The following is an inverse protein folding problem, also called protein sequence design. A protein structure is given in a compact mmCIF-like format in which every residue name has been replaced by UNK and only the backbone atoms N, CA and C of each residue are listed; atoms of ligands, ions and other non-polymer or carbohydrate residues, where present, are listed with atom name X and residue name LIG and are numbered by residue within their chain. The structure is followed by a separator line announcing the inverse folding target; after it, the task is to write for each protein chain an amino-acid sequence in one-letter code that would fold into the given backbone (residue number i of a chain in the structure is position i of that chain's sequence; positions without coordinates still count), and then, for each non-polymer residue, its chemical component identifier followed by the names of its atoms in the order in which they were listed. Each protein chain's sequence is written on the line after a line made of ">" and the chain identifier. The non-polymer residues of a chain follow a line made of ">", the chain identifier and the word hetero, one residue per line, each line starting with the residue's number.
data_IF_341608439385
#
_entry.id   IF_341608439385
#
_cell.length_a   1.000
_cell.length_b   1.000
_cell.length_c   1.000
_cell.angle_alpha   90.00
_cell.angle_beta   90.00
_cell.angle_gamma   90.00
#
_symmetry.space_group_name_H-M   'P 1'
#
loop_
_entity.id
_entity.type
_entity.pdbx_description
1 polymer ?
#
# COMPACT_ATOMS: atom_id res chain seq x y z
N UNK A 1 -26.14 58.51 -47.47
CA UNK A 1 -25.73 57.19 -47.72
C UNK A 1 -25.54 56.18 -46.62
N UNK A 2 -26.71 55.23 -46.21
CA UNK A 2 -27.59 54.08 -46.92
C UNK A 2 -26.35 53.09 -46.96
N UNK A 3 -26.68 51.79 -46.09
CA UNK A 3 -26.94 50.68 -45.78
C UNK A 3 -25.93 49.84 -46.79
N UNK A 4 -25.54 48.49 -46.44
CA UNK A 4 -25.96 47.62 -45.64
C UNK A 4 -25.66 46.39 -44.53
N UNK A 5 -25.89 45.96 -43.77
CA UNK A 5 -26.91 44.95 -43.71
C UNK A 5 -26.04 43.21 -43.70
N UNK A 6 -25.62 42.85 -42.86
CA UNK A 6 -24.78 41.35 -42.92
C UNK A 6 -25.91 40.55 -41.85
N UNK A 7 -26.04 39.70 -42.80
CA UNK A 7 -26.77 38.84 -42.01
C UNK A 7 -26.62 37.69 -41.00
N UNK A 8 -27.25 37.65 -40.21
CA UNK A 8 -26.90 36.36 -38.81
C UNK A 8 -27.79 35.42 -39.69
N UNK A 9 -27.44 34.26 -39.63
CA UNK A 9 -28.05 33.04 -40.08
C UNK A 9 -27.86 32.31 -38.88
N UNK A 10 -29.15 31.81 -38.22
CA UNK A 10 -29.22 31.04 -37.20
C UNK A 10 -29.12 29.61 -37.37
N UNK A 11 -28.12 29.40 -36.96
CA UNK A 11 -27.94 27.60 -36.62
C UNK A 11 -28.94 26.99 -35.68
N UNK A 12 -29.72 26.59 -36.16
CA UNK A 12 -30.76 25.60 -35.29
C UNK A 12 -30.05 24.65 -34.99
N UNK A 13 -29.84 24.30 -33.26
CA UNK A 13 -29.83 23.49 -32.23
C UNK A 13 -30.86 22.62 -32.52
N UNK A 14 -30.59 21.34 -32.80
CA UNK A 14 -31.32 20.21 -32.78
C UNK A 14 -31.06 19.79 -31.22
N UNK A 15 -32.16 20.00 -30.41
CA UNK A 15 -32.07 19.71 -28.90
C UNK A 15 -32.57 17.89 -29.48
N UNK A 16 -31.68 17.05 -28.70
CA UNK A 16 -32.14 15.91 -28.77
C UNK A 16 -32.73 15.40 -27.56
N UNK A 17 -33.86 15.40 -27.73
CA UNK A 17 -34.92 14.94 -26.19
C UNK A 17 -34.36 13.77 -25.78
N UNK A 18 -33.83 13.82 -24.74
CA UNK A 18 -33.88 12.39 -24.08
C UNK A 18 -35.05 11.60 -23.33
N UNK A 19 -35.48 10.90 -23.91
CA UNK A 19 -36.62 10.32 -23.01
C UNK A 19 -36.32 9.03 -21.91
N UNK A 20 -35.68 9.71 -20.58
CA UNK A 20 -35.21 8.72 -19.54
C UNK A 20 -36.64 7.75 -19.43
N UNK A 21 -36.75 6.57 -20.09
CA UNK A 21 -37.94 5.89 -19.48
C UNK A 21 -37.39 4.78 -18.33
N UNK A 22 -37.91 5.07 -17.28
CA UNK A 22 -37.54 4.04 -16.11
C UNK A 22 -38.06 2.67 -16.02
N UNK A 23 -37.59 1.77 -16.93
CA UNK A 23 -37.60 0.19 -16.31
C UNK A 23 -37.12 0.06 -15.15
N UNK A 24 -38.27 -0.41 -14.48
CA UNK A 24 -38.52 -1.15 -13.41
C UNK A 24 -38.27 -2.57 -13.28
N UNK A 25 -37.62 -2.77 -12.31
CA UNK A 25 -37.81 -4.67 -12.68
C UNK A 25 -36.38 -5.30 -12.65
N UNK A 26 -35.19 -5.75 -11.94
CA UNK A 26 -34.62 -6.33 -11.72
C UNK A 26 -35.18 -7.72 -10.90
N UNK A 27 -35.68 -8.75 -11.77
CA UNK A 27 -35.67 -10.45 -10.84
C UNK A 27 -34.35 -11.01 -10.97
N UNK A 28 -34.08 -11.15 -9.89
CA UNK A 28 -33.00 -12.09 -9.32
C UNK A 28 -33.17 -13.44 -10.32
N UNK A 29 -32.39 -13.94 -11.08
CA UNK A 29 -33.11 -15.40 -11.44
C UNK A 29 -32.71 -16.62 -10.32
N UNK A 30 -34.17 -17.41 -9.66
CA UNK A 30 -34.07 -18.58 -8.29
C UNK A 30 -33.40 -19.41 -9.30
N UNK A 31 -31.90 -19.88 -8.90
CA UNK A 31 -31.43 -21.49 -9.58
C UNK A 31 -31.86 -22.25 -8.22
N UNK A 32 -32.58 -23.00 -8.69
CA UNK A 32 -33.25 -24.11 -7.97
C UNK A 32 -32.44 -24.87 -7.60
N UNK A 33 -31.47 -25.61 -7.02
CA UNK A 33 -30.48 -26.78 -6.56
C UNK A 33 -31.41 -27.59 -6.41
N UNK A 34 -31.36 -28.91 -6.97
CA UNK A 34 -31.73 -30.27 -6.36
C UNK A 34 -31.12 -31.19 -5.53
N UNK A 35 -31.79 -31.56 -4.42
CA UNK A 35 -31.01 -31.99 -3.19
C UNK A 35 -30.25 -33.27 -3.07
N UNK A 36 -29.24 -32.67 -2.95
CA UNK A 36 -28.36 -34.18 -2.98
C UNK A 36 -26.71 -34.17 -3.02
N UNK A 37 -26.34 -33.13 -3.87
CA UNK A 37 -25.24 -33.03 -4.21
C UNK A 37 -24.41 -31.85 -3.14
N UNK A 38 -24.26 -32.65 -1.89
CA UNK A 38 -22.61 -31.94 -1.30
C UNK A 38 -21.91 -31.47 -1.78
N UNK A 39 -20.89 -30.21 -1.80
CA UNK A 39 -19.82 -30.00 -2.35
C UNK A 39 -18.75 -30.90 -1.86
N UNK A 40 -17.69 -31.63 -2.72
CA UNK A 40 -16.56 -32.22 -2.74
C UNK A 40 -15.68 -31.19 -1.52
N UNK A 41 -15.69 -31.60 0.00
CA UNK A 41 -14.90 -31.07 0.56
C UNK A 41 -13.14 -31.05 -0.33
N UNK A 42 -12.73 -30.18 -0.97
CA UNK A 42 -11.94 -29.79 -2.23
C UNK A 42 -10.98 -29.08 -0.97
N UNK A 43 -10.12 -29.77 0.10
CA UNK A 43 -9.07 -28.89 0.90
C UNK A 43 -7.82 -29.03 0.17
N UNK A 44 -7.89 -27.71 -0.83
CA UNK A 44 -6.17 -27.57 -1.55
C UNK A 44 -5.53 -27.35 -0.26
N UNK A 45 -4.40 -27.77 -0.19
CA UNK A 45 -3.03 -27.62 0.64
C UNK A 45 -2.58 -26.38 0.73
N UNK A 46 -2.82 -25.86 -0.24
CA UNK A 46 -2.36 -24.35 -0.65
C UNK A 46 -2.99 -23.35 -0.33
N UNK A 47 -3.89 -22.93 0.31
CA UNK A 47 -4.60 -21.08 0.87
C UNK A 47 -3.36 -20.96 1.25
N UNK A 48 -3.46 -19.79 0.79
CA UNK A 48 -2.10 -18.62 1.41
C UNK A 48 -2.69 -18.48 2.71
N UNK A 49 -2.42 -18.07 4.13
CA UNK A 49 -2.67 -17.67 5.16
C UNK A 49 -3.78 -16.61 5.11
N UNK A 50 -5.10 -16.08 5.10
CA UNK A 50 -5.66 -14.77 5.61
C UNK A 50 -4.99 -13.69 5.41
N UNK A 51 -4.93 -12.76 4.65
CA UNK A 51 -4.42 -11.19 4.95
C UNK A 51 -4.92 -11.39 5.80
N UNK A 52 -4.02 -10.88 7.01
CA UNK A 52 -4.70 -10.24 8.14
C UNK A 52 -4.92 -8.82 8.05
N UNK A 53 -6.14 -8.95 8.38
CA UNK A 53 -6.95 -7.58 8.01
C UNK A 53 -7.31 -7.16 9.59
N UNK A 54 -7.52 -5.86 9.89
CA UNK A 54 -7.92 -4.94 11.19
C UNK A 54 -8.68 -4.68 11.12
N UNK A 55 -10.24 -4.57 11.47
CA UNK A 55 -11.36 -3.26 11.52
C UNK A 55 -10.61 -2.02 12.31
N UNK A 56 -10.70 -0.85 11.62
CA UNK A 56 -10.17 0.35 12.07
C UNK A 56 -11.60 1.40 11.28
N UNK A 57 -12.05 1.75 13.16
CA UNK A 57 -12.96 3.15 13.22
C UNK A 57 -12.66 3.89 12.62
N UNK A 58 -12.36 4.55 11.81
CA UNK A 58 -12.06 5.91 10.60
C UNK A 58 -13.01 7.00 11.30
N UNK A 59 -12.61 8.17 12.19
CA UNK A 59 -13.31 9.57 12.13
C UNK A 59 -12.61 10.43 11.41
N UNK A 60 -11.64 10.28 10.37
CA UNK A 60 -10.40 11.07 9.85
C UNK A 60 -11.34 12.34 9.13
N UNK A 61 -12.48 12.25 8.70
CA UNK A 61 -13.21 12.84 7.70
C UNK A 61 -14.26 13.65 8.75
N UNK A 62 -15.23 13.19 9.61
CA UNK A 62 -16.46 13.44 10.62
C UNK A 62 -15.88 14.97 11.17
N UNK A 63 -14.89 14.80 11.80
CA UNK A 63 -14.34 16.01 12.75
C UNK A 63 -14.42 17.15 11.77
N UNK A 64 -13.48 16.87 10.46
CA UNK A 64 -13.25 18.32 9.68
C UNK A 64 -14.67 18.75 9.17
N UNK A 65 -15.67 17.94 8.57
CA UNK A 65 -16.93 17.99 8.16
C UNK A 65 -17.93 17.62 8.54
N UNK A 66 -18.26 18.01 10.27
CA UNK A 66 -19.27 17.78 10.81
C UNK A 66 -20.76 17.58 10.28
N UNK A 67 -21.35 18.37 9.58
CA UNK A 67 -22.12 18.68 8.37
C UNK A 67 -22.57 17.61 7.17
N UNK A 68 -21.53 17.34 6.86
CA UNK A 68 -21.51 16.32 5.63
C UNK A 68 -22.00 14.66 5.98
N UNK A 69 -21.64 13.77 7.30
CA UNK A 69 -21.63 12.78 7.62
C UNK A 69 -22.84 12.27 8.95
N UNK A 70 -23.89 11.81 8.77
CA UNK A 70 -24.94 11.56 9.14
C UNK A 70 -24.62 10.43 10.47
N UNK A 71 -23.24 9.57 10.05
CA UNK A 71 -22.74 8.70 11.28
C UNK A 71 -20.79 8.65 11.09
N UNK A 72 -20.38 9.75 11.87
CA UNK A 72 -19.08 9.60 12.19
C UNK A 72 -18.05 8.58 12.07
N UNK A 73 -18.79 7.59 12.86
CA UNK A 73 -18.14 6.27 12.72
C UNK A 73 -18.07 5.21 11.64
N UNK A 74 -17.08 5.21 10.40
CA UNK A 74 -17.18 4.15 9.61
C UNK A 74 -16.46 3.54 10.37
N UNK A 75 -16.91 1.85 9.93
CA UNK A 75 -15.52 0.98 10.48
C UNK A 75 -15.28 0.30 8.84
N UNK A 76 -13.99 0.47 8.81
CA UNK A 76 -13.19 -0.17 7.67
C UNK A 76 -12.04 -1.44 7.92
N UNK A 77 -12.36 -2.07 6.84
CA UNK A 77 -11.41 -3.14 7.40
C UNK A 77 -10.26 -3.21 6.04
N UNK A 78 -8.74 -2.95 7.31
CA UNK A 78 -7.67 -2.46 6.67
C UNK A 78 -6.67 -3.31 6.74
N UNK A 79 -5.13 -3.53 5.68
CA UNK A 79 -4.10 -4.16 6.29
C UNK A 79 -3.76 -3.95 7.91
N UNK A 80 -3.61 -5.35 8.24
CA UNK A 80 -2.91 -5.10 9.87
C UNK A 80 -1.70 -4.03 9.81
N UNK A 81 -1.69 -2.95 10.47
CA UNK A 81 -0.38 -2.40 10.79
C UNK A 81 1.37 -3.32 10.80
N UNK A 82 0.99 -4.11 11.76
CA UNK A 82 1.87 -5.25 11.84
C UNK A 82 2.27 -6.16 10.17
N UNK A 83 1.25 -6.33 9.73
CA UNK A 83 1.72 -5.99 8.10
C UNK A 83 2.11 -5.49 7.43
N UNK A 84 1.47 -4.39 7.10
CA UNK A 84 1.85 -3.03 6.79
C UNK A 84 3.32 -3.04 6.59
N UNK A 85 3.83 -3.22 7.97
CA UNK A 85 5.12 -3.09 8.49
C UNK A 85 6.28 -3.76 7.93
N UNK A 86 6.15 -5.24 7.69
CA UNK A 86 6.48 -6.22 6.65
C UNK A 86 6.52 -5.89 5.43
N UNK A 87 5.44 -5.09 4.59
CA UNK A 87 5.36 -4.74 3.30
C UNK A 87 6.04 -4.00 2.70
N UNK A 88 6.03 -2.98 3.86
CA UNK A 88 7.25 -1.37 3.72
C UNK A 88 8.25 -2.17 3.72
N UNK A 89 8.90 -2.81 4.82
CA UNK A 89 10.32 -3.37 5.31
C UNK A 89 10.65 -3.87 3.69
N UNK A 90 10.28 -5.39 3.34
CA UNK A 90 10.46 -5.97 2.27
C UNK A 90 10.31 -5.13 0.83
N UNK A 91 9.52 -4.43 0.83
CA UNK A 91 9.98 -3.15 -0.19
C UNK A 91 11.13 -2.53 -0.21
N UNK A 92 11.32 -1.64 0.80
CA UNK A 92 12.88 -1.63 0.96
C UNK A 92 14.35 -2.35 0.62
N UNK A 93 13.86 -3.84 0.85
CA UNK A 93 14.59 -4.91 0.30
C UNK A 93 14.53 -5.36 -0.69
N UNK A 94 13.75 -4.75 -1.55
CA UNK A 94 13.65 -5.03 -3.23
C UNK A 94 14.23 -4.17 -3.73
N UNK A 95 14.07 -2.70 -3.55
CA UNK A 95 14.82 -1.71 -3.57
C UNK A 95 16.47 -1.40 -3.25
N UNK A 96 16.75 -1.96 -1.88
CA UNK A 96 18.27 -1.97 -1.74
C UNK A 96 18.94 -3.10 -2.67
N UNK A 97 18.42 -4.24 -3.74
CA UNK A 97 18.82 -4.96 -4.50
C UNK A 97 18.72 -4.66 -5.51
N UNK A 98 17.95 -3.39 -6.22
CA UNK A 98 18.06 -3.03 -7.60
C UNK A 98 19.58 -2.25 -8.13
N UNK A 99 19.43 -2.69 -9.82
CA UNK A 99 20.65 -2.81 -10.11
C UNK A 99 20.53 -0.95 -10.39
N UNK A 100 21.65 -0.54 -9.94
CA UNK A 100 22.57 0.79 -10.14
C UNK A 100 22.18 1.51 -11.42
N UNK A 101 22.16 0.46 -12.29
CA UNK A 101 21.84 1.06 -13.37
C UNK A 101 19.86 1.37 -13.76
N UNK A 102 19.07 0.75 -13.30
CA UNK A 102 18.19 1.57 -12.88
C UNK A 102 17.40 2.76 -12.04
N UNK A 103 16.72 3.74 -12.50
CA UNK A 103 16.06 4.92 -11.86
C UNK A 103 15.13 4.92 -11.03
N UNK A 104 15.35 5.14 -10.02
CA UNK A 104 15.13 5.44 -8.81
C UNK A 104 13.83 5.43 -9.28
N UNK A 105 12.43 5.04 -8.06
CA UNK A 105 11.01 5.40 -8.53
C UNK A 105 11.39 6.59 -7.91
N UNK A 106 9.94 7.96 -8.21
CA UNK A 106 9.43 8.98 -7.73
C UNK A 106 9.06 8.37 -6.28
N UNK A 107 8.96 9.06 -5.32
CA UNK A 107 8.29 8.62 -4.29
C UNK A 107 8.59 8.11 -3.48
N UNK A 108 9.47 7.20 -3.60
CA UNK A 108 10.13 6.13 -2.65
C UNK A 108 10.41 6.50 -1.43
N UNK A 109 11.15 7.28 -1.25
CA UNK A 109 11.51 8.12 0.19
C UNK A 109 10.55 7.87 0.69
N UNK A 110 8.92 7.82 0.91
CA UNK A 110 8.08 7.82 1.37
C UNK A 110 7.89 6.33 2.42
N UNK A 111 8.42 5.47 1.85
CA UNK A 111 8.37 4.07 2.17
C UNK A 111 9.88 4.00 3.52
N UNK A 112 10.46 5.10 3.50
CA UNK A 112 11.48 4.51 4.60
C UNK A 112 10.80 5.86 5.54
N UNK A 113 9.69 6.68 5.30
CA UNK A 113 9.39 7.23 6.21
C UNK A 113 8.20 6.87 6.76
N UNK A 114 7.30 5.85 6.06
CA UNK A 114 6.29 5.28 6.66
C UNK A 114 6.95 3.76 7.50
N UNK A 115 7.89 3.27 7.35
CA UNK A 115 8.35 1.90 8.47
C UNK A 115 9.42 3.16 9.29
N UNK A 116 10.02 3.95 9.33
CA UNK A 116 10.14 4.48 10.47
C UNK A 116 8.83 5.32 11.22
N UNK A 117 8.07 5.93 11.09
CA UNK A 117 7.15 5.87 11.83
C UNK A 117 5.96 4.92 12.21
N UNK A 118 5.61 3.65 11.64
CA UNK A 118 5.56 2.32 12.37
C UNK A 118 6.40 1.88 13.06
N UNK A 119 7.46 1.72 13.26
CA UNK A 119 8.07 1.50 14.06
C UNK A 119 8.30 2.27 15.06
N UNK A 120 8.30 3.39 15.70
CA UNK A 120 7.82 4.01 16.85
C UNK A 120 6.36 3.45 17.69
N UNK A 121 5.24 2.87 16.73
CA UNK A 121 4.36 2.82 17.64
C UNK A 121 4.46 1.14 17.95
N UNK A 122 3.55 0.64 19.06
CA UNK A 122 3.54 -0.96 19.62
C UNK A 122 2.97 -1.68 18.44
N UNK A 123 2.21 -1.66 17.33
CA UNK A 123 2.16 -2.60 16.37
C UNK A 123 3.48 -2.93 15.70
N UNK A 124 4.44 -1.75 15.53
CA UNK A 124 5.96 -1.84 14.84
C UNK A 124 6.66 -2.71 15.33
N UNK A 125 6.67 -2.51 17.03
CA UNK A 125 7.59 -3.20 17.91
C UNK A 125 7.23 -5.03 17.78
N UNK A 126 5.51 -5.39 18.39
CA UNK A 126 5.12 -6.49 18.11
C UNK A 126 5.02 -7.37 16.43
N UNK A 127 5.50 -6.03 15.13
CA UNK A 127 5.52 -6.95 13.88
C UNK A 127 7.09 -7.29 14.01
N UNK A 128 7.99 -6.37 14.32
CA UNK A 128 9.58 -6.88 14.79
C UNK A 128 9.80 -8.23 15.71
N UNK A 129 8.78 -8.08 16.57
CA UNK A 129 8.99 -9.59 17.30
C UNK A 129 8.43 -11.02 16.11
N UNK A 130 7.35 -10.65 15.60
CA UNK A 130 6.59 -11.65 15.09
C UNK A 130 7.88 -11.81 13.65
N UNK A 131 8.80 -12.57 13.29
CA UNK A 131 9.35 -12.55 12.06
C UNK A 131 8.80 -14.10 11.36
N UNK A 132 7.79 -14.59 12.10
CA UNK A 132 7.00 -15.63 10.91
C UNK A 132 6.11 -14.76 9.85
N UNK A 133 6.01 -13.80 10.42
CA UNK A 133 4.82 -12.43 9.65
C UNK A 133 5.74 -11.85 8.17
N UNK A 134 7.15 -11.51 8.81
CA UNK A 134 8.15 -11.74 7.49
C UNK A 134 7.99 -12.57 6.70
N UNK A 135 8.20 -13.88 6.93
CA UNK A 135 8.67 -15.28 6.48
C UNK A 135 6.84 -15.80 5.52
N UNK A 136 6.18 -14.97 5.92
CA UNK A 136 4.84 -14.93 4.88
C UNK A 136 4.71 -14.03 3.96
N UNK A 137 5.32 -12.66 5.10
CA UNK A 137 4.76 -11.76 3.76
C UNK A 137 6.09 -11.64 2.44
N UNK A 138 6.63 -12.33 2.65
CA UNK A 138 8.12 -12.63 1.72
C UNK A 138 7.80 -13.18 0.69
N UNK A 139 7.23 -14.50 1.53
CA UNK A 139 6.80 -15.62 0.27
C UNK A 139 5.56 -15.39 -0.42
N UNK A 140 3.90 -14.32 0.32
CA UNK A 140 3.33 -13.14 -0.61
C UNK A 140 3.94 -13.00 -1.67
N UNK A 141 4.88 -11.89 -1.66
CA UNK A 141 5.50 -10.96 -2.71
C UNK A 141 6.19 -11.41 -3.06
N UNK A 142 7.14 -12.96 -3.61
CA UNK A 142 7.64 -13.45 -3.85
C UNK A 142 6.57 -14.27 -5.47
N UNK A 143 5.70 -14.66 -4.85
CA UNK A 143 4.50 -15.28 -5.63
C UNK A 143 3.91 -13.94 -6.36
N UNK A 144 3.42 -12.87 -6.29
CA UNK A 144 2.88 -12.01 -6.67
C UNK A 144 3.75 -10.75 -7.30
N UNK A 145 4.76 -10.52 -6.58
CA UNK A 145 5.34 -9.23 -7.54
C UNK A 145 7.07 -9.91 -8.46
N UNK A 146 6.84 -10.94 -8.46
CA UNK A 146 8.01 -11.85 -9.38
C UNK A 146 8.54 -11.04 -9.77
N UNK A 147 10.03 -10.37 -9.21
CA UNK A 147 11.16 -9.22 -10.07
C UNK A 147 12.51 -9.78 -9.88
N UNK A 148 13.40 -9.94 -10.45
CA UNK A 148 14.51 -11.03 -10.92
C UNK A 148 15.32 -10.54 -9.69
N UNK A 149 15.12 -9.15 -9.79
CA UNK A 149 16.63 -8.16 -8.74
C UNK A 149 15.48 -8.21 -6.98
N UNK A 150 14.27 -8.22 -7.37
CA UNK A 150 13.76 -8.11 -5.45
C UNK A 150 14.35 -8.83 -4.65
N UNK A 151 14.59 -10.07 -4.95
CA UNK A 151 15.51 -11.09 -3.53
C UNK A 151 14.70 -11.40 -2.76
N UNK A 152 13.26 -11.17 -2.83
CA UNK A 152 11.96 -11.83 -1.94
C UNK A 152 12.66 -13.15 -0.77
N UNK A 153 13.08 -13.97 -1.19
CA UNK A 153 13.71 -15.19 -1.02
C UNK A 153 14.90 -14.93 0.21
N UNK A 154 15.90 -13.76 -0.01
CA UNK A 154 16.38 -13.23 0.93
C UNK A 154 16.11 -12.42 2.15
N UNK A 155 15.02 -12.25 2.08
CA UNK A 155 14.22 -11.26 2.92
C UNK A 155 13.77 -11.86 4.24
N UNK A 156 14.89 -12.23 4.80
CA UNK A 156 15.26 -13.18 6.35
C UNK A 156 16.22 -12.38 7.40
N UNK A 157 16.10 -12.41 8.74
CA UNK A 157 17.04 -12.22 9.41
C UNK A 157 18.32 -12.82 9.45
N UNK A 158 19.52 -11.91 9.10
CA UNK A 158 20.61 -11.90 8.74
C UNK A 158 20.78 -11.66 7.32
N UNK A 159 20.34 -12.12 6.96
CA UNK A 159 20.28 -11.25 4.73
C UNK A 159 18.97 -10.30 4.70
N UNK A 160 18.63 -9.54 5.64
CA UNK A 160 17.66 -8.45 5.49
C UNK A 160 18.34 -6.90 5.15
N UNK A 161 18.25 -6.81 4.01
CA UNK A 161 18.67 -5.53 3.61
C UNK A 161 17.63 -3.83 3.35
N UNK A 162 17.86 -3.48 4.08
CA UNK A 162 16.69 -2.17 4.28
C UNK A 162 17.52 -1.27 3.41
N UNK A 163 18.78 -0.42 4.33
CA UNK A 163 19.31 0.49 3.70
C UNK A 163 20.01 0.63 2.45
N UNK A 164 19.67 1.85 1.65
CA UNK A 164 19.60 2.01 0.53
C UNK A 164 21.57 2.11 0.04
N UNK A 165 22.02 1.96 -1.18
CA UNK A 165 23.21 2.37 -1.83
C UNK A 165 23.47 3.53 -1.12
N UNK A 166 24.50 3.87 -1.08
CA UNK A 166 25.22 5.24 -1.12
C UNK A 166 25.46 5.93 -2.57
N UNK A 167 24.52 5.37 -3.81
CA UNK A 167 25.04 6.28 -4.74
C UNK A 167 23.17 6.46 -4.99
N UNK A 168 22.21 6.23 -4.03
CA UNK A 168 20.70 6.33 -4.15
C UNK A 168 20.91 7.27 -3.36
N UNK A 169 21.52 7.46 -1.98
CA UNK A 169 21.17 8.05 -0.77
C UNK A 169 21.01 9.78 -1.34
N UNK A 170 21.82 10.22 -2.41
CA UNK A 170 21.62 11.59 -2.70
C UNK A 170 19.86 12.03 -3.56
N UNK A 171 19.76 10.73 -4.37
CA UNK A 171 17.94 11.08 -4.97
C UNK A 171 17.35 10.69 -4.04
N UNK A 172 17.26 9.63 -3.56
CA UNK A 172 16.47 9.36 -2.45
C UNK A 172 16.58 10.64 -1.19
N UNK A 173 17.06 11.53 -1.30
CA UNK A 173 17.14 12.64 0.01
C UNK A 173 16.47 14.18 -0.85
N UNK A 174 16.48 14.01 -2.27
CA UNK A 174 15.83 14.83 -3.19
C UNK A 174 14.57 14.48 -3.62
N UNK A 175 14.18 13.28 -3.61
CA UNK A 175 13.08 12.88 -3.49
C UNK A 175 11.83 13.20 -1.96
N UNK A 176 12.55 12.56 -0.58
CA UNK A 176 12.51 13.09 0.58
C UNK A 176 11.91 14.79 0.33
N UNK A 177 12.69 15.44 0.10
CA UNK A 177 12.65 16.95 -0.19
C UNK A 177 11.59 17.09 -0.74
N UNK A 178 11.09 16.72 -1.98
CA UNK A 178 9.84 17.03 -2.90
C UNK A 178 8.65 16.79 -2.48
N UNK A 179 8.61 15.49 -1.21
CA UNK A 179 7.62 15.05 -0.43
C UNK A 179 6.82 16.03 0.45
N UNK A 180 7.68 16.74 1.04
CA UNK A 180 7.59 17.07 1.97
C UNK A 180 6.33 18.11 2.37
N UNK A 181 5.87 18.82 1.04
CA UNK A 181 4.87 19.07 1.25
C UNK A 181 3.39 18.78 1.16
N UNK A 182 3.55 16.87 0.86
CA UNK A 182 2.43 16.26 1.13
C UNK A 182 2.44 15.35 2.45
N UNK A 183 3.27 15.76 3.29
CA UNK A 183 3.79 14.97 4.62
C UNK A 183 2.37 15.88 5.79
N UNK A 184 1.65 14.91 6.15
CA UNK A 184 0.59 15.41 7.11
C UNK A 184 1.52 15.90 8.78
N UNK A 185 2.78 15.54 9.28
CA UNK A 185 3.27 15.86 10.07
C UNK A 185 3.90 17.34 9.91
N UNK A 186 3.51 18.52 10.62
CA UNK A 186 4.42 19.84 10.95
C UNK A 186 5.77 20.04 11.14
N UNK A 187 6.29 18.76 11.78
CA UNK A 187 8.35 18.56 11.30
C UNK A 187 8.61 17.21 11.26
N UNK A 188 8.62 16.64 9.82
CA UNK A 188 9.32 15.68 9.76
C UNK A 188 10.41 15.80 10.25
N UNK A 189 11.06 14.33 10.36
CA UNK A 189 12.24 13.86 11.19
C UNK A 189 13.28 14.14 9.60
N UNK A 190 14.51 14.85 10.05
CA UNK A 190 15.27 14.86 8.76
C UNK A 190 15.49 13.23 8.27
N UNK A 191 15.69 13.18 6.84
CA UNK A 191 15.52 11.71 6.34
C UNK A 191 17.02 10.93 6.70
N UNK A 192 18.24 11.77 6.83
CA UNK A 192 19.35 11.15 8.24
C UNK A 192 18.92 10.22 9.14
N UNK A 193 18.29 10.70 10.11
CA UNK A 193 17.52 10.15 10.95
C UNK A 193 16.71 9.17 10.81
N UNK A 194 15.83 9.11 9.35
CA UNK A 194 15.32 8.16 9.67
C UNK A 194 15.95 6.62 8.81
N UNK A 195 17.11 7.01 8.41
CA UNK A 195 18.32 6.26 7.47
C UNK A 195 18.83 5.40 8.54
N UNK A 196 19.29 6.07 9.85
CA UNK A 196 19.73 5.37 10.92
C UNK A 196 19.02 4.73 11.26
N UNK A 197 17.42 5.34 12.11
CA UNK A 197 16.51 4.35 12.49
C UNK A 197 16.67 2.95 12.04
N UNK A 198 16.79 3.02 10.61
CA UNK A 198 16.37 2.17 9.88
C UNK A 198 17.31 1.14 9.35
N UNK A 199 18.51 1.32 9.66
CA UNK A 199 19.89 1.15 10.33
C UNK A 199 20.37 -0.17 11.32
N UNK A 200 19.70 0.61 12.10
CA UNK A 200 19.41 -0.29 13.81
C UNK A 200 18.56 -0.87 13.64
N UNK A 201 17.41 -0.86 12.66
CA UNK A 201 16.56 -1.62 12.79
C UNK A 201 16.88 -3.13 12.13
N UNK A 202 17.57 -2.93 10.89
CA UNK A 202 17.97 -3.85 9.93
C UNK A 202 18.84 -4.66 10.69
N UNK A 203 19.84 -4.03 11.72
CA UNK A 203 20.76 -4.89 12.30
C UNK A 203 20.58 -5.71 13.95
N UNK A 204 19.34 -5.12 14.23
CA UNK A 204 18.65 -5.52 15.33
C UNK A 204 18.05 -7.20 15.01
N UNK A 205 17.32 -6.87 13.75
CA UNK A 205 16.44 -8.04 12.75
C UNK A 205 17.61 -9.20 12.58
N UNK A 206 18.96 -8.67 12.21
CA UNK A 206 20.17 -9.64 11.54
C UNK A 206 20.85 -9.92 12.72
N UNK A 207 21.01 -9.89 13.64
CA UNK A 207 21.69 -10.35 14.96
C UNK A 207 20.46 -11.35 15.49
N UNK A 208 19.21 -11.29 15.31
CA UNK A 208 18.45 -12.30 16.05
C UNK A 208 18.41 -13.85 15.11
N UNK A 209 19.35 -13.19 13.46
CA UNK A 209 19.29 -14.41 12.72
C UNK A 209 20.66 -15.53 12.82
N UNK A 210 21.53 -14.99 13.35
CA UNK A 210 23.14 -15.29 13.45
C UNK A 210 23.19 -15.74 14.75
N UNK A 211 21.58 -16.16 15.48
CA UNK A 211 21.82 -16.95 17.13
C UNK A 211 21.49 -18.49 16.98
N UNK A 212 21.26 -19.05 15.50
CA UNK A 212 21.48 -20.43 15.84
C UNK A 212 22.68 -20.90 14.93
N UNK A 213 23.17 -21.51 15.87
CA UNK A 213 24.10 -22.44 15.96
C UNK A 213 24.09 -24.04 15.51
N UNK A 214 24.38 -23.80 13.51
CA UNK A 214 24.49 -24.78 13.29
C UNK A 214 25.12 -26.43 13.90
N UNK A 215 24.35 -27.23 15.03
CA UNK A 215 24.55 -28.21 15.53
C UNK A 215 24.77 -29.12 14.89
#
# INVERSE_FOLDING_TARGET
>A
MSAPFGRLTSRRSRRASFRLTTRKGWRQPRVTRPPGCGPPSFRSPTQPRPITMDDVAGRGVADDYPDVFADPDTRVTVLSARRTFWEKATALHAEAHRPAASPTPQYFSRHYYDLAMLLDTDEGQAAVADLNLLAQVARHKATFFRSSWASYDTARPGTLRLTPDNARIKDLKADYRAMAPMMFDQTPPPFGDILEKIAALQDAINSQGQTQPTS
#
